data_IF_006236130696
#
_entry.id   IF_006236130696
#
_cell.length_a   1.000
_cell.length_b   1.000
_cell.length_c   1.000
_cell.angle_alpha   90.00
_cell.angle_beta   90.00
_cell.angle_gamma   90.00
#
_symmetry.space_group_name_H-M   'P 1'
#
loop_
_entity.id
_entity.type
_entity.pdbx_description
1 polymer ?
#
# COMPACT_ATOMS: atom_id res chain seq x y z
N UNK A 1 30.88 23.50 -2.56
CA UNK A 1 31.89 22.37 -1.59
C UNK A 1 32.82 22.42 -0.86
N UNK A 2 33.78 23.72 -0.87
CA UNK A 2 34.91 23.51 0.32
C UNK A 2 34.07 23.52 1.75
N UNK A 3 33.16 24.04 1.90
CA UNK A 3 32.58 24.33 3.15
C UNK A 3 32.40 22.93 3.60
N UNK A 4 31.33 21.84 2.76
CA UNK A 4 30.75 21.02 3.01
C UNK A 4 32.02 20.05 3.96
N UNK A 5 32.93 19.40 2.95
CA UNK A 5 34.14 19.37 3.20
C UNK A 5 35.17 19.24 4.71
N UNK A 6 35.05 20.75 4.40
CA UNK A 6 35.84 21.12 6.10
C UNK A 6 34.89 20.85 6.93
N UNK A 7 33.51 21.14 6.97
CA UNK A 7 32.48 20.50 8.08
C UNK A 7 33.13 18.57 8.38
N UNK A 8 32.76 17.83 7.32
CA UNK A 8 32.43 16.35 7.18
C UNK A 8 34.34 15.96 7.87
N UNK A 9 34.93 16.78 8.25
CA UNK A 9 36.40 16.49 8.02
C UNK A 9 36.46 16.99 9.64
N UNK A 10 35.84 17.68 10.24
CA UNK A 10 35.94 18.24 11.24
C UNK A 10 34.92 17.45 12.63
N UNK A 11 34.41 16.30 11.80
CA UNK A 11 33.60 15.53 12.67
C UNK A 11 32.22 16.22 13.45
N UNK A 12 31.81 17.66 12.92
CA UNK A 12 30.65 18.70 13.57
C UNK A 12 29.48 17.71 12.73
N UNK A 13 28.32 17.25 13.39
CA UNK A 13 27.30 17.10 13.18
C UNK A 13 26.56 18.17 12.25
N UNK A 14 26.19 17.92 10.73
CA UNK A 14 25.33 18.48 9.98
C UNK A 14 23.93 18.25 10.35
N UNK A 15 23.67 19.29 11.25
CA UNK A 15 21.95 19.94 12.23
C UNK A 15 21.32 20.48 10.52
N UNK A 16 21.53 20.18 9.33
CA UNK A 16 21.11 21.04 8.43
C UNK A 16 19.26 20.54 8.61
N UNK A 17 18.47 19.29 8.92
CA UNK A 17 17.44 18.76 8.90
C UNK A 17 17.38 18.61 10.18
N UNK A 18 16.27 18.86 10.76
CA UNK A 18 15.36 18.86 12.23
C UNK A 18 14.29 18.19 11.56
N UNK A 19 13.68 16.88 11.41
CA UNK A 19 12.80 16.64 11.33
C UNK A 19 11.80 16.97 12.68
N UNK A 20 10.20 16.85 11.98
CA UNK A 20 9.45 17.43 13.29
C UNK A 20 8.99 15.14 13.04
N UNK A 21 9.65 15.22 14.29
CA UNK A 21 9.31 13.48 14.21
C UNK A 21 7.98 13.15 14.34
N UNK A 22 7.02 13.93 15.40
CA UNK A 22 5.70 13.98 15.38
C UNK A 22 4.94 13.66 13.74
N UNK A 23 5.29 14.49 13.23
CA UNK A 23 5.00 14.30 11.38
C UNK A 23 5.37 13.40 10.65
N UNK A 24 6.38 12.75 10.58
CA UNK A 24 6.60 11.52 10.00
C UNK A 24 6.40 10.29 10.69
N UNK A 25 6.47 10.23 12.07
CA UNK A 25 6.79 9.19 13.14
C UNK A 25 5.04 9.09 13.61
N UNK A 26 4.37 10.03 13.19
CA UNK A 26 2.80 9.94 13.83
C UNK A 26 2.23 8.73 13.90
N UNK A 27 1.71 8.11 14.73
CA UNK A 27 1.28 6.71 14.75
C UNK A 27 -0.41 7.05 14.30
N UNK A 28 -0.55 6.55 13.51
CA UNK A 28 -2.51 6.77 12.95
C UNK A 28 -3.05 6.07 14.07
N UNK A 29 -3.34 7.28 14.85
CA UNK A 29 -4.03 6.59 16.10
C UNK A 29 -5.26 7.20 15.69
N UNK A 30 -5.59 8.42 14.86
CA UNK A 30 -6.82 9.71 14.90
C UNK A 30 -7.82 8.38 13.69
N UNK A 31 -9.01 8.32 13.89
CA UNK A 31 -10.01 7.74 12.41
C UNK A 31 -10.06 9.01 11.90
N UNK A 32 -10.31 8.63 10.66
CA UNK A 32 -10.90 10.01 9.89
C UNK A 32 -11.86 9.61 8.64
N UNK A 33 -12.81 10.66 8.41
CA UNK A 33 -13.82 10.12 7.58
C UNK A 33 -13.05 10.56 6.08
N UNK A 34 -14.15 9.90 5.09
CA UNK A 34 -13.62 10.39 3.53
C UNK A 34 -13.84 11.55 3.22
N UNK A 35 -15.16 12.13 3.87
CA UNK A 35 -14.87 13.61 3.53
C UNK A 35 -13.80 14.74 4.06
N UNK A 36 -13.32 14.21 5.47
CA UNK A 36 -12.26 14.89 5.94
C UNK A 36 -11.08 14.48 4.95
N UNK A 37 -10.74 13.40 4.51
CA UNK A 37 -9.85 13.26 3.79
C UNK A 37 -9.52 13.61 2.44
N UNK A 38 -10.77 14.01 2.01
CA UNK A 38 -11.81 14.59 0.85
C UNK A 38 -10.55 16.23 0.78
N UNK A 39 -11.03 16.63 1.86
CA UNK A 39 -10.55 18.48 2.56
C UNK A 39 -9.31 18.18 2.50
N UNK A 40 -8.58 17.38 3.70
CA UNK A 40 -6.93 17.11 3.33
C UNK A 40 -6.51 17.10 2.36
N UNK A 41 -6.69 16.08 0.95
CA UNK A 41 -6.02 16.49 0.07
C UNK A 41 -6.08 17.38 -0.80
N UNK A 42 -7.22 18.24 -0.90
CA UNK A 42 -7.83 19.62 -1.72
C UNK A 42 -6.78 20.40 -1.54
N UNK A 43 -7.02 20.47 0.43
CA UNK A 43 -5.26 21.58 0.90
C UNK A 43 -4.36 21.13 0.43
N UNK A 44 -3.71 19.99 0.37
CA UNK A 44 -2.52 19.73 0.00
C UNK A 44 -2.11 20.23 -1.36
N UNK A 45 -3.30 19.53 -2.27
CA UNK A 45 -3.39 20.00 -3.77
C UNK A 45 -2.71 21.67 -3.78
N UNK A 46 -3.85 22.34 -3.32
CA UNK A 46 -3.73 23.59 -3.15
C UNK A 46 -2.18 24.66 -2.67
N UNK A 47 -2.10 23.55 -1.53
CA UNK A 47 -0.73 24.08 -0.79
C UNK A 47 0.71 23.68 -1.46
N UNK A 48 0.74 23.62 -2.68
CA UNK A 48 1.19 23.35 -3.56
C UNK A 48 2.41 21.70 -3.14
N UNK A 49 1.65 20.57 -2.34
CA UNK A 49 1.91 19.35 -2.38
C UNK A 49 2.79 19.51 -0.87
N UNK A 50 2.48 20.44 -0.12
CA UNK A 50 3.29 20.74 0.99
C UNK A 50 2.58 19.47 2.45
N UNK A 51 3.37 17.61 1.66
CA UNK A 51 2.63 17.07 2.98
C UNK A 51 2.48 17.08 4.57
N UNK A 52 3.68 17.65 4.44
CA UNK A 52 4.33 18.21 6.47
C UNK A 52 3.56 18.85 6.96
N UNK A 53 3.44 20.29 5.90
CA UNK A 53 2.21 21.07 7.09
C UNK A 53 0.71 20.62 6.63
N UNK A 54 0.38 19.91 5.86
CA UNK A 54 -0.79 19.64 5.70
C UNK A 54 -0.89 18.63 6.91
N UNK A 55 0.27 17.61 7.15
CA UNK A 55 -0.05 16.86 8.21
C UNK A 55 0.19 17.35 9.52
N UNK A 56 0.87 18.21 9.81
CA UNK A 56 0.68 18.96 10.90
C UNK A 56 -0.37 20.09 11.33
N UNK A 57 -0.77 20.13 10.44
CA UNK A 57 -2.58 21.29 10.07
C UNK A 57 -3.68 20.12 10.37
N UNK A 58 -3.59 18.97 10.12
CA UNK A 58 -4.97 17.64 10.03
C UNK A 58 -4.23 17.16 11.43
N UNK A 59 -3.57 17.18 11.91
CA UNK A 59 -3.01 16.17 13.19
C UNK A 59 -3.05 14.45 12.48
N UNK A 60 -2.18 14.64 11.27
CA UNK A 60 -2.38 13.69 10.71
C UNK A 60 -1.01 13.05 10.18
N UNK A 61 -0.83 11.95 9.92
CA UNK A 61 0.74 11.46 9.51
C UNK A 61 1.02 11.77 8.31
N UNK A 62 2.40 12.21 7.70
CA UNK A 62 2.89 12.59 6.59
C UNK A 62 2.61 11.46 5.68
N UNK A 63 2.94 9.95 6.01
CA UNK A 63 2.49 8.97 5.37
C UNK A 63 1.14 8.80 5.11
N UNK A 64 -0.10 9.14 5.30
CA UNK A 64 -1.38 8.96 5.59
C UNK A 64 -1.83 10.08 4.13
N UNK A 65 -0.90 11.75 4.79
CA UNK A 65 -1.69 12.40 3.25
C UNK A 65 -1.05 12.36 2.27
N UNK A 66 0.61 11.42 2.30
CA UNK A 66 0.86 11.12 1.02
C UNK A 66 0.25 10.39 0.19
N UNK A 67 -0.14 8.98 0.94
CA UNK A 67 -0.82 7.80 0.04
C UNK A 67 -2.46 7.96 -0.08
N UNK A 68 -3.35 9.18 0.60
CA UNK A 68 -4.54 9.83 0.23
C UNK A 68 -4.11 10.64 -1.15
N UNK A 69 -3.30 11.73 -1.14
CA UNK A 69 -3.17 12.44 -2.51
C UNK A 69 -2.71 11.50 -3.49
N UNK A 70 -1.96 10.43 -3.45
CA UNK A 70 -1.32 9.44 -4.41
C UNK A 70 -2.70 8.52 -5.09
N UNK A 71 -3.22 8.04 -3.99
CA UNK A 71 -4.57 7.49 -4.53
C UNK A 71 -5.86 8.58 -4.90
N UNK A 72 -5.33 9.89 -4.57
CA UNK A 72 -6.97 10.68 -5.46
C UNK A 72 -6.24 10.90 -6.55
N UNK A 73 -5.00 11.06 -7.10
CA UNK A 73 -4.22 11.33 -8.32
C UNK A 73 -4.79 10.21 -9.17
N UNK A 74 -4.86 9.24 -9.01
CA UNK A 74 -5.20 7.23 -9.35
C UNK A 74 -6.40 7.31 -10.05
N UNK A 75 -7.50 7.80 -8.76
CA UNK A 75 -8.38 6.91 -8.87
C UNK A 75 -9.62 8.21 -7.99
N UNK A 76 -9.26 9.02 -8.20
CA UNK A 76 -10.08 10.42 -7.53
C UNK A 76 -10.76 9.93 -6.30
N UNK A 77 -11.23 10.22 -5.86
CA UNK A 77 -12.44 10.33 -4.55
C UNK A 77 -12.62 8.88 -3.70
N UNK A 78 -12.74 7.70 -4.91
CA UNK A 78 -13.13 6.20 -5.14
C UNK A 78 -11.59 5.39 -4.42
N UNK A 79 -10.39 6.30 -4.95
CA UNK A 79 -9.34 6.24 -4.40
C UNK A 79 -9.05 6.50 -2.89
N UNK A 80 -9.61 7.22 -2.26
CA UNK A 80 -9.70 7.62 -0.69
C UNK A 80 -10.94 6.72 0.27
N UNK A 81 -11.49 5.72 -0.55
CA UNK A 81 -12.30 4.67 0.50
C UNK A 81 -11.62 3.65 0.90
N UNK A 82 -11.52 3.08 2.35
CA UNK A 82 -11.17 2.57 2.75
C UNK A 82 -11.41 0.88 2.61
N UNK A 83 -10.24 0.35 1.46
CA UNK A 83 -10.93 -1.31 1.41
C UNK A 83 -10.31 -2.34 1.55
N UNK A 84 -9.75 -2.03 3.29
CA UNK A 84 -9.03 -2.91 3.84
C UNK A 84 -9.90 -4.20 4.45
N UNK A 85 -9.16 -5.44 3.97
CA UNK A 85 -10.22 -6.49 4.08
C UNK A 85 -11.48 -6.52 3.25
N UNK A 86 -11.72 -5.86 2.34
CA UNK A 86 -12.64 -5.83 1.33
C UNK A 86 -12.11 -6.15 0.02
N UNK A 87 -12.27 -7.51 -0.40
CA UNK A 87 -11.77 -7.63 -2.16
C UNK A 87 -13.05 -7.06 -2.61
N UNK A 88 -12.25 -6.45 -3.89
CA UNK A 88 -13.01 -6.12 -5.00
C UNK A 88 -14.24 -7.18 -5.42
N UNK A 89 -15.46 -6.61 -5.54
CA UNK A 89 -16.33 -7.75 -6.06
C UNK A 89 -16.48 -8.23 -7.42
N UNK A 90 -16.50 -9.27 -7.98
CA UNK A 90 -16.01 -9.76 -9.21
C UNK A 90 -17.16 -9.09 -10.08
N UNK A 91 -17.88 -8.61 -10.18
CA UNK A 91 -18.24 -7.02 -11.07
C UNK A 91 -17.61 -5.98 -10.97
N UNK A 92 -16.82 -5.75 -9.83
CA UNK A 92 -15.99 -4.39 -9.98
C UNK A 92 -14.22 -4.65 -10.68
N UNK A 93 -14.02 -5.92 -10.68
CA UNK A 93 -12.82 -6.65 -11.44
C UNK A 93 -12.65 -6.28 -12.84
N UNK A 94 -11.88 -6.11 -13.64
CA UNK A 94 -11.16 -6.25 -14.99
C UNK A 94 -11.34 -7.36 -15.21
N UNK A 95 -11.44 -7.79 -16.60
CA UNK A 95 -11.56 -9.30 -17.49
C UNK A 95 -10.66 -10.04 -17.01
N UNK A 96 -9.48 -9.15 -16.98
CA UNK A 96 -8.10 -9.69 -16.58
C UNK A 96 -7.68 -10.55 -15.69
N UNK A 97 -8.45 -9.22 -14.79
CA UNK A 97 -8.42 -9.76 -13.44
C UNK A 97 -9.18 -11.19 -12.75
N UNK A 98 -10.20 -11.19 -13.23
CA UNK A 98 -11.36 -11.97 -13.35
C UNK A 98 -10.51 -12.74 -13.79
N UNK A 99 -10.25 -13.52 -14.94
CA UNK A 99 -9.52 -14.01 -15.68
C UNK A 99 -8.77 -14.80 -14.61
N UNK A 100 -7.40 -14.02 -14.10
CA UNK A 100 -6.61 -14.19 -13.71
C UNK A 100 -6.82 -15.44 -12.30
N UNK A 101 -8.11 -14.53 -11.56
CA UNK A 101 -8.30 -15.87 -10.35
C UNK A 101 -8.71 -16.50 -10.67
N UNK A 102 -9.58 -16.88 -11.53
CA UNK A 102 -10.00 -17.91 -12.60
C UNK A 102 -9.14 -19.27 -12.77
N UNK A 103 -7.55 -18.44 -13.64
CA UNK A 103 -7.26 -19.68 -13.84
C UNK A 103 -6.12 -19.86 -12.77
N UNK A 104 -5.60 -19.23 -11.66
CA UNK A 104 -5.57 -19.48 -10.60
C UNK A 104 -6.14 -21.05 -9.65
N UNK A 105 -7.63 -20.94 -9.60
CA UNK A 105 -8.39 -21.60 -9.12
C UNK A 105 -8.36 -22.81 -9.90
N UNK A 106 -7.94 -22.94 -11.24
CA UNK A 106 -8.32 -23.77 -12.55
C UNK A 106 -6.84 -24.83 -11.90
N UNK A 107 -5.76 -24.44 -12.25
CA UNK A 107 -4.28 -25.05 -11.57
C UNK A 107 -4.29 -25.47 -10.40
N UNK A 108 -5.11 -24.73 -9.39
CA UNK A 108 -5.19 -25.39 -8.17
C UNK A 108 -5.61 -26.75 -8.43
N UNK A 109 -7.06 -26.63 -8.83
CA UNK A 109 -7.87 -27.90 -9.45
C UNK A 109 -7.08 -29.42 -10.08
N UNK A 110 -6.33 -28.81 -11.16
CA UNK A 110 -5.37 -29.56 -12.12
C UNK A 110 -4.54 -29.91 -11.22
N UNK A 111 -3.36 -29.61 -10.08
CA UNK A 111 -2.98 -29.87 -9.56
C UNK A 111 -2.85 -31.07 -8.13
N UNK A 112 -4.41 -30.46 -7.77
CA UNK A 112 -5.19 -31.97 -6.86
C UNK A 112 -5.75 -33.14 -7.64
N UNK A 113 -6.00 -32.87 -8.73
CA UNK A 113 -6.40 -34.26 -9.63
C UNK A 113 -4.93 -34.74 -9.86
N UNK A 114 -3.96 -34.47 -10.43
CA UNK A 114 -2.84 -34.80 -10.91
C UNK A 114 -2.27 -36.10 -9.46
N UNK A 115 -2.14 -35.24 -8.07
CA UNK A 115 -1.93 -35.76 -7.42
C UNK A 115 -2.86 -36.94 -7.03
N UNK A 116 -3.86 -36.98 -6.80
CA UNK A 116 -5.27 -37.97 -6.62
C UNK A 116 -4.76 -39.14 -7.80
N UNK A 117 -4.50 -38.92 -8.78
CA UNK A 117 -4.17 -39.88 -9.62
C UNK A 117 -2.78 -40.67 -9.68
N UNK A 118 -1.78 -39.92 -9.59
CA UNK A 118 -0.33 -40.32 -8.79
C UNK A 118 -0.92 -41.20 -7.72
N UNK A 119 -1.65 -40.83 -6.32
CA UNK A 119 -2.03 -41.64 -5.15
C UNK A 119 -2.75 -43.13 -5.72
N UNK A 120 -3.57 -43.07 -6.62
CA UNK A 120 -4.60 -44.27 -6.97
C UNK A 120 -2.94 -45.18 -8.00
N UNK A 121 -2.12 -44.66 -9.01
CA UNK A 121 -1.50 -45.28 -9.39
C UNK A 121 -0.45 -46.38 -8.52
N UNK A 122 -0.33 -45.69 -7.40
CA UNK A 122 0.85 -46.24 -6.32
C UNK A 122 0.02 -47.59 -5.31
N UNK A 123 -1.37 -46.81 -4.98
CA UNK A 123 -2.49 -47.85 -4.51
C UNK A 123 -2.31 -49.38 -5.29
N UNK A 124 -2.78 -49.10 -6.60
CA UNK A 124 -2.55 -50.18 -7.50
C UNK A 124 -1.21 -50.99 -7.82
N UNK A 125 -0.23 -50.56 -7.63
CA UNK A 125 1.50 -51.15 -7.01
C UNK A 125 1.26 -52.24 -6.31
N UNK A 126 0.98 -51.42 -5.04
CA UNK A 126 0.94 -51.66 -3.77
C UNK A 126 -0.03 -53.29 -3.90
N UNK A 127 -1.47 -53.42 -4.50
CA UNK A 127 -2.56 -54.40 -4.25
C UNK A 127 -1.38 -55.37 -5.27
N UNK A 128 -0.57 -55.12 -6.56
CA UNK A 128 -0.13 -56.19 -7.41
C UNK A 128 1.00 -57.15 -6.83
N UNK A 129 0.95 -56.53 -5.74
CA UNK A 129 2.84 -57.24 -4.84
C UNK A 129 2.13 -58.21 -3.64
#
# INVERSE_FOLDING_TARGET
LRRWIQMYNANIELKDYYPKQEVYMAEARRKTTKEERKKIVEYCLNNNRDYKDTAAKFDVSYSQVYNWVRKYDTCGLEGLTDKRGHHKSDNEVDELERLRRENLRLKRQLEEKDMVVELLKKVKEFERM
#
